data_IF_026221261480
#
_entry.id   IF_026221261480
#
_cell.length_a   1.000
_cell.length_b   1.000
_cell.length_c   1.000
_cell.angle_alpha   90.00
_cell.angle_beta   90.00
_cell.angle_gamma   90.00
#
_symmetry.space_group_name_H-M   'P 1'
#
loop_
_entity.id
_entity.type
_entity.pdbx_description
1 polymer ?
#
# COMPACT_ATOMS: atom_id res chain seq x y z
N UNK A 1 44.05 44.31 -7.17
CA UNK A 1 42.73 43.97 -8.10
C UNK A 1 42.70 42.27 -8.05
N UNK A 2 41.68 41.28 -7.48
CA UNK A 2 41.71 40.09 -7.92
C UNK A 2 41.39 39.65 -8.73
N UNK A 3 42.66 39.30 -9.66
CA UNK A 3 42.30 38.72 -11.25
C UNK A 3 42.27 36.93 -10.97
N UNK A 4 40.87 36.48 -10.88
CA UNK A 4 40.77 34.93 -11.22
C UNK A 4 41.19 34.69 -12.40
N UNK A 5 41.67 33.24 -12.63
CA UNK A 5 42.74 32.30 -13.46
C UNK A 5 40.84 32.07 -14.89
N UNK A 6 41.06 32.76 -16.16
CA UNK A 6 39.86 32.74 -16.99
C UNK A 6 39.45 31.23 -16.87
N UNK A 7 40.07 30.17 -16.57
CA UNK A 7 39.07 28.84 -16.74
C UNK A 7 38.33 28.88 -15.07
N UNK A 8 38.44 29.72 -14.45
CA UNK A 8 37.28 29.82 -13.18
C UNK A 8 36.11 30.23 -13.47
N UNK A 9 35.76 31.27 -14.36
CA UNK A 9 35.32 31.89 -15.18
C UNK A 9 33.78 30.83 -16.17
N UNK A 10 34.44 30.13 -16.54
CA UNK A 10 34.19 29.03 -17.48
C UNK A 10 33.76 27.95 -16.47
N UNK A 11 34.53 27.44 -15.64
CA UNK A 11 33.39 26.51 -14.30
C UNK A 11 32.14 27.44 -13.86
N UNK A 12 32.36 28.31 -13.88
CA UNK A 12 31.17 28.89 -13.06
C UNK A 12 30.03 28.96 -14.25
N UNK A 13 30.55 29.56 -15.21
CA UNK A 13 29.04 29.72 -16.46
C UNK A 13 28.71 28.37 -16.79
N UNK A 14 29.64 26.77 -16.74
CA UNK A 14 28.78 25.72 -16.76
C UNK A 14 28.36 25.34 -15.75
N UNK A 15 28.59 25.36 -14.38
CA UNK A 15 27.87 25.51 -13.72
C UNK A 15 26.30 25.72 -13.70
N UNK A 16 26.59 27.25 -13.67
CA UNK A 16 25.32 28.25 -14.09
C UNK A 16 24.32 27.39 -14.96
N UNK A 17 25.01 27.13 -15.90
CA UNK A 17 24.47 26.81 -17.44
C UNK A 17 23.51 25.01 -16.97
N UNK A 18 24.44 24.55 -16.45
CA UNK A 18 24.11 23.29 -15.98
C UNK A 18 23.07 23.60 -15.21
N UNK A 19 22.68 24.07 -13.83
CA UNK A 19 21.56 24.34 -13.13
C UNK A 19 20.56 24.85 -13.54
N UNK A 20 20.37 26.14 -14.24
CA UNK A 20 19.60 26.45 -15.41
C UNK A 20 19.02 25.56 -16.20
N UNK A 21 19.62 24.20 -17.10
CA UNK A 21 19.37 23.25 -17.91
C UNK A 21 18.33 22.38 -16.67
N UNK A 22 18.71 21.90 -15.43
CA UNK A 22 18.08 21.50 -14.51
C UNK A 22 16.79 22.18 -13.83
N UNK A 23 16.94 23.32 -14.24
CA UNK A 23 15.27 24.09 -13.36
C UNK A 23 14.67 24.46 -14.50
N UNK A 24 15.09 24.45 -15.82
CA UNK A 24 13.65 24.48 -16.96
C UNK A 24 12.69 23.15 -16.87
N UNK A 25 12.77 22.29 -16.33
CA UNK A 25 11.17 21.36 -16.28
C UNK A 25 10.36 22.01 -15.37
N UNK A 26 10.77 22.92 -14.79
CA UNK A 26 9.60 23.24 -13.25
C UNK A 26 8.77 24.71 -14.55
N UNK A 27 9.60 24.85 -15.43
CA UNK A 27 8.60 26.32 -16.03
C UNK A 27 7.44 25.70 -17.16
N UNK A 28 7.89 24.43 -17.75
CA UNK A 28 6.97 23.78 -18.23
C UNK A 28 5.76 23.19 -17.33
N UNK A 29 4.66 23.12 -17.73
CA UNK A 29 3.87 23.09 -16.79
C UNK A 29 3.01 21.79 -17.26
N UNK A 30 1.87 21.28 -16.13
CA UNK A 30 1.63 19.96 -16.18
C UNK A 30 0.53 20.01 -18.01
N UNK A 31 0.32 18.99 -18.16
CA UNK A 31 -0.94 18.19 -19.07
C UNK A 31 -2.01 17.73 -18.44
N UNK A 32 -2.97 17.95 -18.66
CA UNK A 32 -4.53 16.93 -18.34
C UNK A 32 -3.87 15.74 -19.32
N UNK A 33 -3.65 14.39 -18.52
CA UNK A 33 -3.46 12.89 -19.00
C UNK A 33 -4.62 11.97 -18.10
N UNK A 34 -4.57 10.83 -19.20
CA UNK A 34 -5.23 9.34 -18.48
C UNK A 34 -4.59 8.79 -18.31
N UNK A 35 -3.72 8.02 -17.01
CA UNK A 35 -3.54 6.66 -16.64
C UNK A 35 -3.71 5.73 -16.38
N UNK A 36 -3.64 4.67 -17.40
CA UNK A 36 -4.20 3.82 -17.37
C UNK A 36 -3.34 2.86 -16.74
N UNK A 37 -3.74 1.67 -15.26
CA UNK A 37 -3.13 0.55 -14.94
C UNK A 37 -3.43 -0.64 -14.89
N UNK A 38 -3.51 -1.87 -14.77
CA UNK A 38 -3.96 -3.01 -14.67
C UNK A 38 -4.34 -3.14 -13.84
N UNK A 39 -5.72 -3.78 -13.27
CA UNK A 39 -6.24 -4.06 -11.90
C UNK A 39 -6.15 -5.95 -12.38
N UNK A 40 -6.10 -6.51 -11.24
CA UNK A 40 -5.95 -7.43 -11.05
C UNK A 40 -4.94 -8.31 -11.86
N UNK A 41 -5.46 -9.49 -12.95
CA UNK A 41 -4.34 -10.30 -13.64
C UNK A 41 -4.13 -9.83 -14.78
N UNK A 42 -4.72 -8.16 -15.42
CA UNK A 42 -4.20 -7.55 -16.94
C UNK A 42 -2.89 -7.54 -17.00
N UNK A 43 -2.61 -6.96 -18.10
CA UNK A 43 -1.05 -6.72 -18.28
C UNK A 43 -1.46 -4.99 -19.28
N UNK A 44 -0.32 -4.21 -18.96
CA UNK A 44 -0.48 -3.22 -20.22
C UNK A 44 0.50 -3.70 -21.11
N UNK A 45 0.29 -3.74 -21.98
CA UNK A 45 1.09 -4.22 -23.69
C UNK A 45 0.90 -2.58 -24.18
N UNK A 46 1.41 -3.66 -25.53
CA UNK A 46 1.39 -2.67 -27.05
C UNK A 46 -0.26 -2.61 -27.29
N UNK A 47 -1.11 -3.84 -27.38
CA UNK A 47 -2.36 -3.96 -27.63
C UNK A 47 -3.21 -3.70 -26.68
N UNK A 48 -3.05 -3.14 -25.95
CA UNK A 48 -4.01 -2.02 -24.96
C UNK A 48 -3.30 -0.92 -25.53
N UNK A 49 -2.04 -0.58 -25.79
CA UNK A 49 -2.32 0.82 -26.39
C UNK A 49 -2.96 1.02 -27.51
N UNK A 50 -2.78 0.38 -28.63
CA UNK A 50 -3.55 0.27 -30.01
C UNK A 50 -4.95 0.03 -29.45
N UNK A 51 -5.88 -0.77 -28.91
CA UNK A 51 -6.94 -0.57 -28.39
C UNK A 51 -7.36 0.85 -27.63
N UNK A 52 -6.57 1.41 -27.04
CA UNK A 52 -6.66 2.86 -26.62
C UNK A 52 -6.24 3.61 -27.71
N UNK A 53 -5.74 3.91 -28.56
CA UNK A 53 -5.69 4.69 -29.88
C UNK A 53 -6.78 4.53 -30.65
N UNK A 54 -7.43 3.10 -31.21
CA UNK A 54 -8.51 3.19 -31.79
C UNK A 54 -9.88 3.93 -31.23
N UNK A 55 -10.04 3.19 -30.01
CA UNK A 55 -11.28 3.81 -29.57
C UNK A 55 -10.85 5.19 -29.89
N UNK A 56 -10.11 6.14 -29.61
CA UNK A 56 -9.92 7.83 -29.60
C UNK A 56 -9.81 8.12 -30.64
N UNK A 57 -9.68 7.46 -31.73
CA UNK A 57 -9.94 8.07 -33.20
C UNK A 57 -11.16 7.88 -33.49
N UNK A 58 -11.87 6.75 -33.03
CA UNK A 58 -13.00 6.05 -33.63
C UNK A 58 -14.16 7.47 -32.71
N UNK A 59 -13.39 8.05 -31.43
CA UNK A 59 -14.86 8.92 -30.84
C UNK A 59 -14.20 10.66 -31.05
N UNK A 60 -12.98 10.58 -33.02
CA UNK A 60 -12.90 11.43 -32.80
C UNK A 60 -11.56 12.45 -32.18
N UNK A 61 -11.10 11.97 -30.46
CA UNK A 61 -10.44 12.74 -29.66
C UNK A 61 -8.87 12.73 -30.23
N UNK A 62 -8.94 13.91 -30.38
CA UNK A 62 -7.29 14.41 -30.10
C UNK A 62 -6.48 14.57 -28.84
N UNK A 63 -5.27 13.73 -28.95
CA UNK A 63 -4.40 13.99 -27.99
C UNK A 63 -2.94 14.10 -28.22
N UNK A 64 -1.98 14.45 -27.25
CA UNK A 64 -0.55 15.21 -27.30
C UNK A 64 0.22 13.86 -27.68
N UNK A 65 -0.13 12.86 -27.50
CA UNK A 65 0.55 11.69 -27.16
C UNK A 65 0.84 10.73 -26.21
N UNK A 66 0.93 9.31 -26.61
CA UNK A 66 0.57 7.83 -25.65
C UNK A 66 1.71 7.54 -25.53
N UNK A 67 2.25 7.32 -24.11
CA UNK A 67 3.39 7.00 -23.45
C UNK A 67 3.14 5.59 -22.43
N UNK A 68 4.15 4.46 -22.93
CA UNK A 68 4.02 3.26 -22.34
C UNK A 68 4.99 3.34 -21.49
N UNK A 69 4.61 3.18 -20.03
CA UNK A 69 5.32 3.09 -18.82
C UNK A 69 5.55 1.13 -18.16
N UNK A 70 6.30 1.17 -18.06
CA UNK A 70 6.52 -0.17 -16.97
C UNK A 70 5.26 -0.87 -17.04
N UNK A 71 4.82 -0.42 -15.75
CA UNK A 71 3.45 -0.54 -15.43
C UNK A 71 1.46 0.31 -15.39
N UNK A 72 2.17 1.08 -16.67
CA UNK A 72 0.85 2.26 -16.77
C UNK A 72 0.94 2.79 -18.34
N UNK A 73 0.19 3.27 -18.67
CA UNK A 73 -0.07 3.52 -19.88
C UNK A 73 -0.67 5.16 -19.17
N UNK A 74 0.12 6.10 -20.66
CA UNK A 74 -0.50 7.55 -19.96
C UNK A 74 -0.86 8.05 -21.47
N UNK A 75 -1.93 9.05 -21.14
CA UNK A 75 -2.14 9.59 -22.71
C UNK A 75 -2.38 11.47 -21.75
N UNK A 76 -1.77 11.96 -23.27
CA UNK A 76 -1.43 13.50 -22.46
C UNK A 76 -2.91 13.88 -23.66
N UNK A 77 -3.42 15.18 -23.37
CA UNK A 77 -4.81 16.03 -23.89
C UNK A 77 -4.02 17.84 -23.51
N UNK A 78 -4.87 17.88 -24.79
CA UNK A 78 -4.50 19.37 -24.38
C UNK A 78 -5.36 20.12 -23.79
N UNK A 79 -6.53 20.10 -23.14
CA UNK A 79 -7.51 20.31 -21.87
C UNK A 79 -8.21 19.53 -21.42
N UNK A 80 -8.82 19.98 -19.85
CA UNK A 80 -9.15 18.98 -19.17
C UNK A 80 -10.92 18.52 -19.56
N UNK A 81 -11.57 19.33 -20.67
CA UNK A 81 -12.90 18.57 -21.16
C UNK A 81 -12.65 17.09 -21.85
N UNK A 82 -11.78 17.80 -22.65
CA UNK A 82 -10.99 16.22 -23.80
C UNK A 82 -10.53 15.59 -22.87
N UNK A 83 -10.30 15.58 -22.10
CA UNK A 83 -9.71 14.40 -20.95
C UNK A 83 -10.59 13.86 -20.14
N UNK A 84 -11.87 14.53 -19.50
CA UNK A 84 -12.76 14.12 -18.97
C UNK A 84 -13.97 12.99 -19.92
N UNK A 85 -13.88 13.92 -21.52
CA UNK A 85 -14.77 13.05 -22.75
C UNK A 85 -14.00 11.69 -22.49
N UNK A 86 -12.28 11.37 -23.08
CA UNK A 86 -11.56 10.43 -23.11
C UNK A 86 -11.70 9.46 -22.49
N UNK A 87 -12.00 9.99 -20.65
CA UNK A 87 -12.18 9.00 -19.55
C UNK A 87 -12.97 7.67 -19.99
N UNK A 88 -14.46 8.22 -20.17
CA UNK A 88 -15.36 7.95 -20.30
C UNK A 88 -15.77 6.80 -21.23
N UNK A 89 -14.82 7.01 -22.86
CA UNK A 89 -14.76 6.02 -23.84
C UNK A 89 -13.06 5.43 -23.49
N UNK A 90 -12.63 5.42 -23.23
CA UNK A 90 -11.54 4.45 -22.49
C UNK A 90 -11.67 3.58 -21.80
N UNK A 91 -12.58 3.75 -21.02
CA UNK A 91 -12.84 2.95 -19.35
C UNK A 91 -13.81 1.67 -19.95
N UNK A 92 -14.85 2.41 -21.27
CA UNK A 92 -15.65 1.60 -21.69
C UNK A 92 -15.10 0.71 -22.76
N UNK A 93 -13.74 1.16 -23.45
CA UNK A 93 -13.30 0.35 -24.58
C UNK A 93 -12.29 -0.91 -23.55
N UNK A 94 -11.91 -0.33 -22.70
CA UNK A 94 -10.56 -1.18 -21.68
C UNK A 94 -11.70 -2.30 -20.44
N UNK A 95 -12.34 -1.84 -20.12
CA UNK A 95 -13.78 -2.99 -19.34
C UNK A 95 -13.38 -3.09 -17.82
N UNK A 96 -13.85 -3.66 -17.27
CA UNK A 96 -13.15 -3.61 -15.59
C UNK A 96 -11.61 -3.64 -15.47
N UNK A 97 -11.11 -4.68 -16.16
CA UNK A 97 -9.67 -5.15 -15.72
C UNK A 97 -8.88 -3.93 -15.65
N UNK A 98 -8.82 -3.08 -16.45
CA UNK A 98 -8.39 -1.91 -16.43
C UNK A 98 -9.13 -0.68 -15.57
N UNK A 99 -7.91 0.12 -14.42
CA UNK A 99 -8.15 1.19 -13.97
C UNK A 99 -8.07 2.40 -14.64
N UNK A 100 -8.46 3.41 -14.78
CA UNK A 100 -8.76 4.46 -15.87
C UNK A 100 -8.75 5.90 -14.95
N UNK A 101 -7.61 6.89 -14.90
CA UNK A 101 -7.62 7.83 -13.85
C UNK A 101 -6.87 8.63 -14.16
N UNK A 102 -7.46 9.97 -13.80
CA UNK A 102 -7.76 11.70 -14.37
C UNK A 102 -6.27 11.81 -13.83
N UNK A 103 -5.20 12.27 -14.30
CA UNK A 103 -4.14 12.57 -13.83
C UNK A 103 -3.70 14.02 -14.77
N UNK A 104 -2.46 14.39 -13.71
CA UNK A 104 -1.77 15.42 -14.80
C UNK A 104 -0.21 15.23 -15.24
N UNK A 105 -0.17 14.87 -16.45
CA UNK A 105 1.58 14.73 -16.22
C UNK A 105 2.48 15.91 -16.85
N UNK A 106 3.97 15.58 -16.72
CA UNK A 106 4.90 16.92 -16.78
C UNK A 106 4.98 17.18 -18.03
N UNK A 107 4.67 18.49 -18.80
CA UNK A 107 4.88 18.98 -20.30
C UNK A 107 5.92 18.80 -20.33
N UNK A 108 7.20 18.61 -20.03
CA UNK A 108 8.49 17.98 -20.16
C UNK A 108 8.69 17.71 -20.91
N UNK A 109 9.63 18.68 -22.44
CA UNK A 109 10.13 17.72 -23.28
C UNK A 109 11.20 16.45 -23.42
N UNK A 110 10.88 15.50 -24.40
CA UNK A 110 11.45 14.51 -24.03
C UNK A 110 13.14 14.58 -24.03
N UNK A 111 13.71 15.35 -24.67
CA UNK A 111 15.29 15.72 -24.44
C UNK A 111 15.55 16.35 -23.15
N UNK A 112 14.72 16.77 -22.49
CA UNK A 112 15.20 17.42 -20.98
C UNK A 112 15.02 15.93 -20.39
N UNK A 113 14.06 15.10 -20.28
CA UNK A 113 13.90 13.87 -19.90
C UNK A 113 15.20 13.02 -20.28
N UNK A 114 15.38 12.75 -20.95
CA UNK A 114 16.62 12.09 -22.00
C UNK A 114 17.82 12.76 -20.86
N UNK A 115 17.80 13.42 -20.38
CA UNK A 115 19.22 14.01 -19.77
C UNK A 115 19.36 14.13 -18.39
N UNK A 116 17.70 13.35 -17.61
CA UNK A 116 17.59 12.90 -16.72
C UNK A 116 17.54 14.53 -16.09
N UNK A 117 16.91 15.54 -16.55
CA UNK A 117 16.24 16.66 -16.09
C UNK A 117 14.75 16.43 -15.58
N UNK A 118 13.99 16.18 -14.74
CA UNK A 118 12.83 16.05 -14.26
C UNK A 118 12.28 17.11 -13.58
N UNK A 119 10.94 17.85 -13.84
CA UNK A 119 10.30 18.93 -12.68
C UNK A 119 10.67 17.93 -11.08
N UNK A 120 10.27 19.08 -10.46
CA UNK A 120 10.44 18.94 -9.20
C UNK A 120 9.15 17.78 -8.67
N UNK A 121 9.39 17.37 -8.02
CA UNK A 121 7.70 16.84 -6.98
C UNK A 121 7.70 17.86 -5.77
N UNK A 122 6.17 18.02 -5.96
CA UNK A 122 5.74 19.11 -5.34
C UNK A 122 5.74 18.10 -4.10
N UNK A 123 5.65 18.47 -2.93
CA UNK A 123 5.03 18.00 -1.60
C UNK A 123 3.11 18.20 -1.39
N UNK A 124 2.53 17.81 -0.53
CA UNK A 124 1.38 18.38 0.00
C UNK A 124 1.17 19.95 0.23
N UNK A 125 2.36 20.60 1.02
CA UNK A 125 2.25 21.77 1.17
C UNK A 125 2.47 22.73 0.54
N UNK A 126 2.73 22.28 -1.30
CA UNK A 126 2.78 23.55 -2.46
C UNK A 126 1.57 22.75 -3.44
N UNK A 127 1.60 21.50 -2.98
CA UNK A 127 0.17 20.68 -4.04
C UNK A 127 -1.35 20.86 -3.87
N UNK A 128 -1.43 20.98 -2.41
CA UNK A 128 -2.55 20.97 -1.62
C UNK A 128 -2.68 19.07 -1.93
N UNK A 129 -3.57 19.06 -0.85
CA UNK A 129 -4.33 17.79 -0.80
C UNK A 129 -4.71 16.82 0.51
N UNK A 130 -4.94 15.84 0.71
CA UNK A 130 -5.40 15.09 2.21
C UNK A 130 -4.30 14.36 2.89
N UNK A 131 -4.37 14.21 4.29
CA UNK A 131 -3.51 13.71 4.61
C UNK A 131 -3.94 13.06 5.90
N UNK A 132 -3.98 11.64 6.08
CA UNK A 132 -4.80 10.66 7.26
C UNK A 132 -3.61 10.25 7.93
N UNK A 133 -3.88 10.26 8.96
CA UNK A 133 -3.47 9.53 9.81
C UNK A 133 -4.25 8.64 10.44
N UNK A 134 -3.95 7.46 10.16
CA UNK A 134 -4.65 6.38 10.73
C UNK A 134 -4.23 5.33 11.21
N UNK A 135 -5.19 4.98 12.66
CA UNK A 135 -4.48 3.97 13.48
C UNK A 135 -4.95 2.69 13.04
N UNK A 136 -4.04 1.52 13.42
CA UNK A 136 -4.38 0.13 13.41
C UNK A 136 -5.06 -0.46 14.27
N UNK A 137 -6.39 -1.51 14.73
CA UNK A 137 -6.85 -1.66 15.80
C UNK A 137 -6.07 -3.36 15.82
N UNK A 138 -4.88 -2.54 16.88
CA UNK A 138 -3.69 -3.71 17.38
C UNK A 138 -4.71 -4.57 18.35
N UNK A 139 -6.22 -4.32 18.84
CA UNK A 139 -6.34 -5.38 19.84
C UNK A 139 -7.21 -6.64 18.91
N UNK A 140 -8.39 -6.04 17.81
CA UNK A 140 -8.62 -6.65 16.93
C UNK A 140 -7.92 -7.63 16.61
N UNK A 141 -6.46 -7.33 15.89
CA UNK A 141 -5.74 -8.07 15.24
C UNK A 141 -4.95 -9.13 16.30
N UNK A 142 -4.60 -9.09 17.49
CA UNK A 142 -4.53 -9.94 18.35
C UNK A 142 -5.30 -10.67 18.36
N UNK A 143 -6.94 -10.34 19.13
CA UNK A 143 -8.00 -11.36 18.76
C UNK A 143 -7.79 -12.32 17.43
N UNK A 144 -7.56 -11.99 16.37
CA UNK A 144 -7.90 -12.79 14.96
C UNK A 144 -6.41 -13.67 15.67
N UNK A 145 -5.69 -13.55 15.27
CA UNK A 145 -4.27 -14.09 15.91
C UNK A 145 -5.05 -15.07 17.07
N UNK A 146 -5.68 -14.68 18.66
CA UNK A 146 -6.12 -15.90 19.43
C UNK A 146 -7.20 -16.82 18.86
N UNK A 147 -8.05 -16.16 18.11
CA UNK A 147 -9.02 -17.14 17.41
C UNK A 147 -8.17 -18.12 16.59
N UNK A 148 -7.30 -17.66 15.71
CA UNK A 148 -7.05 -19.22 14.91
C UNK A 148 -6.13 -19.98 15.96
N UNK A 149 -5.14 -19.39 16.73
CA UNK A 149 -4.83 -20.63 17.60
C UNK A 149 -5.55 -21.67 18.70
N UNK A 150 -6.85 -20.45 18.86
CA UNK A 150 -7.94 -21.76 19.03
C UNK A 150 -8.65 -22.67 18.41
N UNK A 151 -8.51 -22.23 16.98
CA UNK A 151 -8.79 -23.44 16.17
C UNK A 151 -7.82 -24.58 15.92
N UNK A 152 -6.54 -24.06 16.07
CA UNK A 152 -5.72 -24.67 15.76
C UNK A 152 -5.37 -26.00 16.81
N UNK A 153 -5.54 -25.27 18.21
CA UNK A 153 -5.59 -26.38 19.49
C UNK A 153 -6.79 -27.12 19.20
N UNK A 154 -7.64 -26.44 18.88
CA UNK A 154 -8.86 -27.22 18.95
C UNK A 154 -8.60 -28.92 17.71
N UNK A 155 -7.93 -28.47 16.91
CA UNK A 155 -7.75 -29.36 16.06
C UNK A 155 -6.61 -30.48 16.42
N UNK A 156 -5.76 -29.65 16.68
CA UNK A 156 -4.57 -30.46 17.47
C UNK A 156 -4.55 -31.59 18.74
N UNK A 157 -5.67 -30.98 19.79
CA UNK A 157 -5.95 -31.96 20.83
C UNK A 157 -6.85 -33.01 20.34
N UNK A 158 -8.24 -32.91 19.43
CA UNK A 158 -8.56 -33.92 18.94
C UNK A 158 -7.82 -35.09 17.93
N UNK A 159 -6.77 -34.52 17.51
CA UNK A 159 -6.18 -35.32 16.48
C UNK A 159 -5.09 -36.14 17.69
N UNK A 160 -4.86 -35.66 18.77
CA UNK A 160 -3.68 -36.46 19.93
C UNK A 160 -4.80 -37.23 20.79
N UNK A 161 -6.62 -36.86 20.51
CA UNK A 161 -7.77 -37.64 21.42
C UNK A 161 -6.94 -37.69 22.72
N UNK A 162 -7.24 -35.83 23.00
CA UNK A 162 -6.73 -35.31 24.55
C UNK A 162 -8.41 -34.70 24.64
N UNK A 163 -9.19 -35.37 25.55
CA UNK A 163 -10.64 -34.43 25.74
C UNK A 163 -10.33 -32.92 26.58
N UNK A 164 -11.17 -31.66 26.03
CA UNK A 164 -11.31 -31.15 26.82
C UNK A 164 -12.81 -30.14 26.43
N UNK A 165 -13.19 -29.63 27.84
CA UNK A 165 -14.69 -29.31 27.94
C UNK A 165 -14.66 -27.93 26.95
N UNK A 166 -13.73 -27.16 26.98
CA UNK A 166 -13.98 -25.62 26.38
C UNK A 166 -12.51 -24.95 26.13
N UNK A 167 -12.30 -24.35 24.86
CA UNK A 167 -11.38 -23.63 24.48
C UNK A 167 -12.29 -22.42 24.22
N UNK A 168 -11.42 -21.54 24.60
CA UNK A 168 -12.24 -19.53 24.68
C UNK A 168 -10.67 -18.41 24.83
N UNK A 169 -11.26 -17.62 24.82
CA UNK A 169 -10.40 -16.10 25.23
C UNK A 169 -10.39 -16.18 26.66
N UNK A 170 -10.05 -16.05 27.62
CA UNK A 170 -9.10 -15.33 28.89
C UNK A 170 -9.90 -13.90 28.61
N UNK A 171 -10.35 -13.33 29.94
CA UNK A 171 -10.51 -12.19 30.42
C UNK A 171 -9.14 -11.40 30.65
N UNK A 172 -8.51 -12.06 30.77
CA UNK A 172 -7.07 -11.20 31.19
C UNK A 172 -6.13 -11.23 29.86
N UNK A 173 -6.45 -11.63 28.92
CA UNK A 173 -5.68 -11.92 27.52
C UNK A 173 -5.19 -13.76 28.21
N UNK A 174 -5.34 -13.66 26.12
CA UNK A 174 -4.61 -15.38 26.30
C UNK A 174 -5.97 -15.90 26.02
N UNK A 175 -5.69 -17.67 25.93
CA UNK A 175 -6.41 -18.70 25.48
C UNK A 175 -6.78 -19.36 27.02
N UNK A 176 -7.77 -19.32 27.19
CA UNK A 176 -8.66 -20.63 28.47
C UNK A 176 -8.65 -21.52 28.28
N UNK A 177 -8.25 -22.80 28.59
CA UNK A 177 -8.51 -24.25 28.18
C UNK A 177 -8.91 -25.21 29.35
N UNK A 178 -10.07 -25.38 29.32
CA UNK A 178 -10.39 -26.26 30.46
C UNK A 178 -10.60 -27.50 30.04
N UNK A 179 -10.29 -28.94 30.79
CA UNK A 179 -9.65 -30.27 30.17
C UNK A 179 -11.06 -30.95 31.24
N UNK A 180 -11.01 -32.09 30.93
CA UNK A 180 -12.18 -32.82 31.34
C UNK A 180 -11.73 -33.50 33.09
N UNK A 181 -10.44 -33.76 32.75
CA UNK A 181 -10.05 -34.38 34.31
C UNK A 181 -8.45 -34.18 34.41
N UNK A 182 -7.92 -34.53 35.44
CA UNK A 182 -6.08 -34.82 35.64
C UNK A 182 -5.35 -35.48 34.96
N UNK A 183 -5.69 -36.38 34.41
CA UNK A 183 -5.08 -36.84 33.02
C UNK A 183 -5.13 -36.16 32.16
N UNK A 184 -6.03 -35.95 31.55
CA UNK A 184 -6.11 -35.30 30.34
C UNK A 184 -6.01 -33.70 30.49
N UNK A 185 -5.48 -32.92 30.99
CA UNK A 185 -4.89 -32.12 31.97
C UNK A 185 -3.41 -32.23 31.44
N UNK A 186 -2.81 -33.22 32.48
CA UNK A 186 -1.30 -33.40 32.63
C UNK A 186 -0.93 -33.73 30.28
N UNK A 187 -1.58 -33.85 30.17
CA UNK A 187 -1.56 -34.97 28.44
C UNK A 187 -1.48 -33.43 27.61
N UNK A 188 -2.41 -32.59 27.92
CA UNK A 188 -2.84 -31.55 26.72
C UNK A 188 -1.71 -30.93 27.48
N UNK A 189 -1.00 -30.02 28.62
CA UNK A 189 -0.12 -29.41 29.11
C UNK A 189 1.47 -29.83 28.64
N UNK A 190 1.54 -31.20 28.89
CA UNK A 190 2.71 -31.51 27.75
C UNK A 190 2.86 -31.44 26.64
N UNK A 191 1.48 -31.46 25.68
CA UNK A 191 1.51 -31.34 24.62
C UNK A 191 1.75 -30.37 23.93
N UNK A 192 0.66 -29.09 24.70
CA UNK A 192 1.00 -28.23 24.18
C UNK A 192 2.24 -27.32 24.25
N UNK A 193 3.23 -27.67 25.54
CA UNK A 193 4.43 -27.19 25.94
C UNK A 193 5.47 -27.83 24.66
N UNK A 194 5.33 -28.95 24.05
CA UNK A 194 6.24 -29.46 23.15
C UNK A 194 5.57 -29.30 21.62
N UNK A 195 4.66 -28.80 21.38
CA UNK A 195 3.83 -28.17 20.01
C UNK A 195 3.69 -26.82 19.72
N UNK A 196 3.75 -26.10 20.60
CA UNK A 196 2.94 -24.72 20.29
C UNK A 196 4.24 -23.87 21.11
N UNK A 197 5.06 -23.86 20.13
CA UNK A 197 6.19 -22.84 20.97
C UNK A 197 6.26 -21.73 21.11
N UNK A 198 4.98 -20.72 20.37
CA UNK A 198 4.58 -19.43 20.26
C UNK A 198 3.74 -18.95 21.92
N UNK A 199 3.49 -20.05 21.94
CA UNK A 199 2.29 -19.86 23.67
C UNK A 199 3.07 -20.47 24.62
N UNK A 200 3.34 -19.17 25.81
CA UNK A 200 3.17 -19.24 26.85
C UNK A 200 2.17 -19.84 27.80
N UNK A 201 2.10 -21.43 28.50
CA UNK A 201 1.34 -22.25 28.95
C UNK A 201 1.19 -22.38 30.19
N UNK A 202 0.40 -21.41 31.27
CA UNK A 202 0.68 -21.37 32.72
C UNK A 202 -0.92 -21.98 33.13
N UNK A 203 -0.45 -22.91 34.19
CA UNK A 203 -1.80 -23.59 35.09
C UNK A 203 -2.24 -22.39 35.76
N UNK A 204 -3.46 -22.58 35.74
CA UNK A 204 -4.51 -21.61 36.58
C UNK A 204 -5.02 -22.42 37.67
N UNK A 205 -4.74 -22.03 38.81
CA UNK A 205 -4.15 -22.96 40.28
C UNK A 205 -5.69 -22.71 40.89
N UNK A 206 -6.69 -23.53 40.39
CA UNK A 206 -8.31 -23.00 40.87
C UNK A 206 -8.26 -24.67 41.69
N UNK A 207 -8.53 -25.05 43.07
CA UNK A 207 -8.80 -26.04 43.51
C UNK A 207 -9.53 -27.60 42.99
N UNK A 208 -10.96 -26.71 41.87
CA UNK A 208 -11.89 -27.61 41.01
C UNK A 208 -11.64 -27.61 39.76
N UNK A 209 -10.94 -26.78 39.01
CA UNK A 209 -10.74 -26.94 37.70
C UNK A 209 -9.48 -27.28 36.87
N UNK A 210 -9.53 -28.35 36.19
CA UNK A 210 -7.95 -28.41 35.33
C UNK A 210 -8.15 -27.71 34.18
N UNK A 211 -7.37 -26.70 34.52
CA UNK A 211 -7.65 -25.45 33.44
C UNK A 211 -6.14 -24.87 33.32
N UNK A 212 -5.58 -24.03 31.71
CA UNK A 212 -4.72 -23.67 31.26
C UNK A 212 -4.82 -22.62 30.80
N UNK A 213 -4.03 -21.75 31.26
CA UNK A 213 -3.92 -19.96 30.26
C UNK A 213 -2.97 -20.26 29.15
N UNK A 214 -2.59 -20.18 27.82
CA UNK A 214 -2.49 -20.39 27.25
C UNK A 214 -1.69 -18.31 26.56
N UNK A 215 -1.02 -18.02 26.78
CA UNK A 215 -0.82 -16.45 26.48
C UNK A 215 0.26 -16.77 25.10
N UNK A 216 0.40 -15.52 24.29
CA UNK A 216 1.01 -15.41 22.89
C UNK A 216 2.15 -14.97 23.55
N UNK A 217 3.41 -15.68 23.14
CA UNK A 217 4.79 -14.80 23.77
C UNK A 217 4.77 -13.19 23.14
N UNK A 218 5.31 -12.42 24.02
CA UNK A 218 6.01 -11.57 23.51
C UNK A 218 6.08 -11.21 22.25
N UNK A 219 7.12 -11.41 21.87
CA UNK A 219 7.60 -11.80 20.46
C UNK A 219 6.94 -12.24 19.11
N UNK A 220 6.05 -13.25 19.41
CA UNK A 220 5.27 -13.53 18.26
C UNK A 220 4.09 -12.33 18.29
N UNK A 221 3.51 -11.87 19.42
CA UNK A 221 2.66 -10.80 19.40
C UNK A 221 3.39 -9.72 18.85
N UNK A 222 4.60 -9.06 19.22
CA UNK A 222 5.17 -8.09 18.18
C UNK A 222 5.38 -8.07 16.39
N UNK A 223 5.19 -9.64 15.85
CA UNK A 223 5.59 -10.25 14.68
C UNK A 223 3.89 -9.80 14.56
N UNK A 224 3.49 -10.51 14.95
CA UNK A 224 1.91 -10.10 14.82
C UNK A 224 1.29 -8.99 14.07
N UNK A 225 1.48 -7.78 15.05
CA UNK A 225 1.23 -6.77 15.48
C UNK A 225 2.09 -5.85 13.85
N UNK A 226 3.22 -6.37 13.96
CA UNK A 226 4.24 -5.54 12.38
C UNK A 226 3.53 -6.53 11.50
N UNK A 227 3.18 -7.97 10.81
CA UNK A 227 2.31 -7.93 10.05
C UNK A 227 1.07 -7.56 9.40
N UNK A 228 0.38 -7.08 11.04
CA UNK A 228 -1.09 -6.27 10.70
C UNK A 228 -0.90 -5.36 9.93
N UNK A 229 -0.02 -4.53 10.85
CA UNK A 229 0.35 -3.20 9.76
C UNK A 229 0.91 -2.94 8.28
N UNK A 230 1.70 -4.02 8.33
CA UNK A 230 2.06 -4.34 6.75
C UNK A 230 0.86 -4.84 5.82
N UNK A 231 -0.06 -5.82 6.46
CA UNK A 231 -0.87 -5.97 5.49
C UNK A 231 -1.92 -5.09 5.19
N UNK A 232 -2.44 -4.00 6.08
CA UNK A 232 -2.98 -2.71 6.04
C UNK A 232 -1.92 -2.11 5.29
N UNK A 233 -1.04 -1.61 5.43
CA UNK A 233 -0.37 -0.72 4.39
C UNK A 233 -0.59 -1.27 2.60
N UNK A 234 -0.27 -1.97 2.67
CA UNK A 234 -0.58 -3.56 1.04
C UNK A 234 -2.15 -3.10 0.97
N UNK A 235 -3.12 -3.21 1.68
CA UNK A 235 -4.39 -2.83 1.28
C UNK A 235 -4.74 -1.53 0.84
N UNK A 236 -4.06 -0.58 1.96
CA UNK A 236 -4.82 1.01 1.15
C UNK A 236 -3.59 1.13 0.19
N UNK A 237 -2.62 0.87 0.19
CA UNK A 237 -1.52 1.20 -1.46
C UNK A 237 -2.61 0.57 -2.51
N UNK A 238 -3.07 -0.76 -2.55
CA UNK A 238 -3.96 -1.07 -3.30
C UNK A 238 -5.33 -0.25 -3.63
N UNK A 239 -5.96 0.18 -3.14
CA UNK A 239 -7.14 1.25 -2.56
C UNK A 239 -6.85 2.13 -2.86
N UNK A 240 -5.78 3.34 -2.61
CA UNK A 240 -5.42 3.92 -3.60
C UNK A 240 -5.12 4.29 -5.15
N UNK A 241 -4.41 3.24 -5.09
CA UNK A 241 -3.61 2.89 -6.76
C UNK A 241 -4.85 2.69 -7.73
N UNK A 242 -6.43 1.85 -6.71
CA UNK A 242 -7.70 1.91 -7.43
C UNK A 242 -8.54 2.96 -8.31
N UNK A 243 -8.28 4.15 -7.07
CA UNK A 243 -8.64 5.84 -6.59
C UNK A 243 -7.94 6.21 -8.30
N UNK A 244 -6.66 5.94 -8.41
CA UNK A 244 -5.82 6.62 -9.45
C UNK A 244 -4.88 8.02 -9.22
N UNK A 245 -4.94 7.79 -8.16
CA UNK A 245 -4.13 9.18 -7.19
C UNK A 245 -2.80 8.85 -7.31
N UNK A 246 -2.37 10.10 -8.53
CA UNK A 246 -0.51 10.02 -8.30
C UNK A 246 0.29 10.14 -7.10
N UNK A 247 1.33 9.19 -7.53
CA UNK A 247 2.21 9.58 -6.43
C UNK A 247 1.71 9.52 -4.78
N UNK A 248 1.11 8.44 -4.58
CA UNK A 248 0.45 8.24 -3.13
C UNK A 248 1.73 8.01 -2.53
N UNK A 249 1.76 9.24 -0.64
CA UNK A 249 2.77 8.50 0.07
C UNK A 249 1.88 7.70 1.15
N UNK A 250 2.66 7.00 1.27
CA UNK A 250 1.72 5.69 2.30
C UNK A 250 3.19 5.05 2.97
N UNK A 251 2.86 5.49 4.41
CA UNK A 251 4.21 5.12 4.75
C UNK A 251 3.98 4.93 6.96
N UNK A 252 4.80 3.72 7.42
CA UNK A 252 4.55 3.87 8.96
C UNK A 252 5.00 4.72 9.30
N UNK A 253 4.03 4.97 10.88
CA UNK A 253 4.68 6.01 11.76
C UNK A 253 4.50 5.62 13.29
N UNK A 254 5.39 4.99 13.33
CA UNK A 254 5.37 3.97 14.61
C UNK A 254 4.76 2.60 14.70
N UNK A 255 5.09 2.57 15.68
CA UNK A 255 4.02 0.96 15.59
C UNK A 255 2.85 0.76 15.59
N UNK A 256 1.63 1.51 15.41
CA UNK A 256 0.45 1.79 15.55
C UNK A 256 -0.26 2.26 13.73
N UNK A 257 0.89 3.42 13.78
CA UNK A 257 -0.08 4.48 12.72
C UNK A 257 0.71 4.07 11.25
N UNK A 258 -0.19 4.60 10.39
CA UNK A 258 0.30 4.69 9.00
C UNK A 258 -0.25 5.98 8.78
N UNK A 259 0.48 6.78 8.13
CA UNK A 259 0.14 7.91 7.35
C UNK A 259 0.25 7.49 5.90
N UNK A 260 -1.04 8.20 5.19
CA UNK A 260 -1.23 8.16 4.20
C UNK A 260 -2.03 10.06 3.50
N UNK A 261 -0.86 10.15 2.36
CA UNK A 261 -0.80 11.77 1.61
C UNK A 261 -1.69 11.27 0.02
N UNK A 262 -2.43 11.97 -0.06
CA UNK A 262 -2.86 12.06 -1.58
C UNK A 262 -2.61 13.35 -2.11
N UNK A 263 -1.69 14.01 -2.55
CA UNK A 263 -1.37 14.67 -3.16
C UNK A 263 -2.60 15.21 -4.43
N UNK A 264 -3.07 16.85 -4.44
CA UNK A 264 -4.20 16.79 -5.88
C UNK A 264 -5.21 16.56 -5.37
N UNK A 265 -5.51 15.50 -4.24
CA UNK A 265 -6.96 15.58 -3.83
C UNK A 265 -7.81 16.32 -3.44
N UNK A 266 -8.65 17.00 -3.79
CA UNK A 266 -9.94 17.59 -3.01
C UNK A 266 -10.96 17.37 -2.06
N UNK A 267 -11.44 16.10 -2.75
CA UNK A 267 -12.61 16.06 -2.47
C UNK A 267 -12.32 14.71 -1.17
N UNK A 268 -12.52 15.13 0.08
CA UNK A 268 -12.41 14.33 1.12
C UNK A 268 -13.52 13.08 1.15
N UNK A 269 -14.47 12.99 0.47
CA UNK A 269 -15.24 12.30 0.37
C UNK A 269 -14.98 11.23 -0.67
N UNK A 270 -14.38 11.27 -1.59
CA UNK A 270 -13.98 10.65 -2.28
C UNK A 270 -12.40 9.65 -2.17
N UNK A 271 -11.55 9.96 -0.90
CA UNK A 271 -10.88 9.76 -0.62
C UNK A 271 -11.40 8.61 0.53
#
# INVERSE_FOLDING_TARGET
MNRYSSWKYIVIIFLIGLGLLFALPNIYGKDPSLQISAARSAEISELTEFQVSAALEEAAITHKGISLGISNLTIRFNDEETQLRAQSIVKESLGRNYVVALNLAPATPDWLIKFGAEPMSLGLDLRGGVHFLMEVDMEAAIEKAEDRYISDLRSFLREKKVRYKTITHNKTGGLLIRFKDDTEYNKGQSLLADNFDDLDVESESSEDEFSLIAVIREEVLLETQRLALQQNITTLRKRVNELGVAEPVIQRQGLKRVVVQLPGVQDTARA
#
